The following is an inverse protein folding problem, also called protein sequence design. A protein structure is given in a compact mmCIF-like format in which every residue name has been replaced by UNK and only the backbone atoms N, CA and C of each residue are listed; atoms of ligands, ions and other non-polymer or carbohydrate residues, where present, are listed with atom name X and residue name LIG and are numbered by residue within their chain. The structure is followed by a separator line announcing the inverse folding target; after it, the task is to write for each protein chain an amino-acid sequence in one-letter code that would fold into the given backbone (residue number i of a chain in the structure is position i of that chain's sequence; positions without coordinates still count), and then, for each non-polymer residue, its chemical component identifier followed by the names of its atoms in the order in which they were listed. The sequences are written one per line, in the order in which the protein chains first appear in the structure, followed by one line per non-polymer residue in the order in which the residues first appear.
data_IF_817794611467
#
_entry.id   IF_817794611467
#
_cell.length_a   1.000
_cell.length_b   1.000
_cell.length_c   1.000
_cell.angle_alpha   90.00
_cell.angle_beta   90.00
_cell.angle_gamma   90.00
#
_symmetry.space_group_name_H-M   'P 1'
#
loop_
_entity.id
_entity.type
_entity.pdbx_description
1 polymer ?
#
# COMPACT_ATOMS: atom_id res chain seq x y z
N UNK A 1 -14.93 -7.29 12.08
CA UNK A 1 -13.30 -7.44 11.29
C UNK A 1 -12.70 -7.71 12.42
N UNK A 2 -12.44 -7.69 14.03
CA UNK A 2 -11.63 -8.19 14.68
C UNK A 2 -10.98 -9.24 15.23
N UNK A 3 -12.44 -10.44 14.53
CA UNK A 3 -12.04 -12.11 14.49
C UNK A 3 -11.75 -12.40 12.97
N UNK A 4 -11.72 -11.69 12.02
CA UNK A 4 -10.71 -11.83 10.90
C UNK A 4 -9.20 -11.55 11.00
N UNK A 5 -9.05 -10.53 11.63
CA UNK A 5 -7.44 -10.04 12.63
C UNK A 5 -7.15 -10.95 13.50
N UNK A 6 -7.98 -11.68 14.70
CA UNK A 6 -7.70 -12.78 15.27
C UNK A 6 -7.11 -14.66 14.54
N UNK A 7 -8.16 -14.44 13.81
CA UNK A 7 -7.57 -15.41 12.75
C UNK A 7 -6.69 -15.47 11.50
N UNK A 8 -6.53 -14.37 11.21
CA UNK A 8 -5.46 -13.74 10.72
C UNK A 8 -3.87 -14.17 11.38
N UNK A 9 -4.18 -13.71 12.45
CA UNK A 9 -2.66 -13.54 13.59
C UNK A 9 -2.43 -14.85 14.75
N UNK A 10 -3.90 -15.90 14.59
CA UNK A 10 -3.50 -17.35 14.83
C UNK A 10 -2.73 -17.99 13.57
N UNK A 11 -2.83 -17.49 12.21
CA UNK A 11 -2.63 -18.72 11.39
C UNK A 11 -1.19 -17.96 11.32
N UNK A 12 -0.84 -16.68 10.99
CA UNK A 12 0.71 -16.46 9.86
C UNK A 12 1.04 -15.27 11.37
N UNK A 13 2.38 -15.40 11.99
CA UNK A 13 2.98 -14.92 12.66
C UNK A 13 3.75 -14.16 11.99
N UNK A 14 3.77 -12.19 12.94
CA UNK A 14 4.18 -11.50 12.46
C UNK A 14 5.90 -11.52 12.79
N UNK A 15 6.90 -11.28 11.59
CA UNK A 15 8.30 -11.10 12.06
C UNK A 15 8.76 -9.99 11.38
N UNK A 16 10.15 -9.02 11.99
CA UNK A 16 10.82 -7.89 11.67
C UNK A 16 12.11 -8.32 11.54
N UNK A 17 12.36 -7.04 10.68
CA UNK A 17 13.87 -6.88 10.40
C UNK A 17 14.08 -5.40 10.87
N UNK A 18 15.40 -5.31 11.41
CA UNK A 18 15.85 -3.79 11.62
C UNK A 18 16.93 -3.55 10.52
N UNK A 19 16.39 -2.55 9.96
CA UNK A 19 17.25 -1.87 8.74
C UNK A 19 17.43 -0.21 8.86
N UNK A 20 18.73 -0.09 9.42
CA UNK A 20 19.16 1.21 9.16
C UNK A 20 18.40 1.90 10.98
N UNK A 21 18.15 1.30 11.89
CA UNK A 21 17.42 1.65 13.15
C UNK A 21 15.78 1.89 12.83
N UNK A 22 15.15 1.23 12.07
CA UNK A 22 14.03 1.40 11.95
C UNK A 22 13.76 -0.02 11.43
N UNK A 23 12.41 -0.75 12.37
CA UNK A 23 12.10 -1.75 12.32
C UNK A 23 10.81 -2.03 11.30
N UNK A 24 11.19 -2.65 10.21
CA UNK A 24 10.40 -3.78 9.37
C UNK A 24 9.34 -4.60 10.11
N UNK A 25 8.32 -4.99 9.64
CA UNK A 25 7.63 -6.11 9.86
C UNK A 25 6.95 -6.28 8.62
N UNK A 26 6.49 -7.94 8.77
CA UNK A 26 5.51 -8.60 7.71
C UNK A 26 4.72 -9.75 8.68
N UNK A 27 3.71 -10.34 7.47
CA UNK A 27 3.08 -11.19 7.72
C UNK A 27 4.00 -12.05 6.58
N UNK A 28 4.06 -13.79 6.54
CA UNK A 28 4.36 -14.45 5.53
C UNK A 28 3.52 -15.38 5.51
N UNK A 29 2.63 -15.72 4.28
CA UNK A 29 2.00 -17.26 4.76
C UNK A 29 3.02 -18.08 4.10
N UNK A 30 4.36 -18.06 3.68
CA UNK A 30 5.12 -19.08 3.46
C UNK A 30 4.71 -20.24 2.41
N UNK A 31 3.50 -20.00 1.73
CA UNK A 31 3.56 -20.78 1.35
C UNK A 31 4.08 -21.12 -0.16
N UNK A 32 4.46 -22.21 -0.98
CA UNK A 32 5.30 -22.71 -2.18
C UNK A 32 4.74 -21.87 -3.36
N UNK A 33 3.67 -21.11 -3.72
CA UNK A 33 3.43 -20.70 -4.94
C UNK A 33 4.06 -19.06 -4.99
N UNK A 34 3.41 -18.80 -6.21
CA UNK A 34 3.94 -17.12 -6.83
C UNK A 34 4.38 -16.36 -5.50
N UNK A 35 5.33 -15.43 -5.04
CA UNK A 35 5.80 -14.41 -4.27
C UNK A 35 4.93 -12.92 -4.59
N UNK A 36 3.90 -12.45 -3.69
CA UNK A 36 3.61 -11.13 -3.87
C UNK A 36 3.59 -10.79 -2.75
N UNK A 37 3.93 -9.68 -3.20
CA UNK A 37 4.50 -8.25 -2.19
C UNK A 37 3.32 -7.39 -1.78
N UNK A 38 2.83 -7.09 -0.59
CA UNK A 38 1.60 -6.11 -0.24
C UNK A 38 2.14 -5.40 0.37
N UNK A 39 1.96 -4.22 0.08
CA UNK A 39 2.44 -2.42 0.92
C UNK A 39 0.62 -1.75 0.36
N UNK A 40 0.59 -1.35 2.24
CA UNK A 40 -0.43 -0.90 2.70
C UNK A 40 -0.55 0.92 2.30
N UNK A 41 -1.33 1.43 2.23
CA UNK A 41 -1.68 2.79 2.21
C UNK A 41 -0.84 3.61 3.34
N UNK A 42 -1.45 4.67 3.46
CA UNK A 42 -1.34 5.85 5.04
C UNK A 42 -1.78 5.09 6.24
N UNK A 43 -3.23 4.91 6.15
CA UNK A 43 -3.41 4.13 6.81
C UNK A 43 -3.15 2.60 7.49
N UNK A 44 -2.93 2.23 8.76
CA UNK A 44 -2.86 0.87 8.82
C UNK A 44 -1.51 0.29 8.71
N UNK A 45 -1.82 -1.43 8.79
CA UNK A 45 -0.13 -2.56 8.91
C UNK A 45 -0.56 -3.43 7.64
N UNK A 46 0.47 -4.24 7.37
CA UNK A 46 -0.23 -5.55 7.10
C UNK A 46 -1.01 -6.15 6.60
N UNK A 47 -1.49 -5.59 7.65
CA UNK A 47 -2.99 -6.57 7.99
C UNK A 47 -4.00 -5.66 7.73
N UNK A 48 -4.20 -4.81 6.71
CA UNK A 48 -5.07 -3.98 6.07
C UNK A 48 -5.56 -5.38 4.76
N UNK A 49 -4.61 -6.07 4.52
CA UNK A 49 -4.99 -7.23 3.65
C UNK A 49 -5.47 -8.16 3.96
N UNK A 50 -5.74 -8.20 5.54
CA UNK A 50 -6.48 -9.69 5.85
C UNK A 50 -7.35 -10.40 5.15
N UNK A 51 -8.39 -10.28 4.35
CA UNK A 51 -8.90 -11.00 3.31
C UNK A 51 -8.03 -11.37 2.33
N UNK A 52 -7.51 -10.34 1.82
CA UNK A 52 -6.19 -11.41 0.30
C UNK A 52 -5.21 -12.44 1.64
N UNK A 53 -4.64 -12.15 2.00
CA UNK A 53 -3.91 -13.16 3.22
C UNK A 53 -5.18 -14.69 3.27
N UNK A 54 -6.23 -14.13 4.40
CA UNK A 54 -6.58 -15.64 4.51
C UNK A 54 -7.32 -16.19 3.13
N UNK A 55 -8.07 -15.52 2.30
CA UNK A 55 -8.32 -16.25 0.93
C UNK A 55 -7.07 -17.19 0.17
N UNK A 56 -5.89 -16.21 -0.23
CA UNK A 56 -5.11 -16.88 -1.48
C UNK A 56 -3.94 -17.04 -0.47
N UNK A 57 -3.96 -17.08 0.88
CA UNK A 57 -2.28 -17.26 1.47
C UNK A 57 -1.95 -18.94 1.45
N UNK A 58 -2.96 -19.95 1.05
CA UNK A 58 -2.46 -21.20 0.77
C UNK A 58 -1.89 -21.22 -0.87
N UNK A 59 -2.55 -20.72 -1.59
CA UNK A 59 -1.76 -21.06 -3.28
C UNK A 59 -0.86 -19.57 -3.58
N UNK A 60 -0.60 -18.37 -2.86
CA UNK A 60 0.59 -17.45 -3.36
C UNK A 60 0.94 -17.46 -1.77
N UNK A 61 2.64 -16.99 -2.17
CA UNK A 61 3.07 -16.49 -0.94
C UNK A 61 3.35 -15.06 -0.40
N UNK A 62 2.44 -14.77 0.03
CA UNK A 62 1.63 -13.22 0.49
C UNK A 62 2.47 -12.50 1.28
N UNK A 63 3.64 -11.68 1.23
CA UNK A 63 4.07 -11.25 2.39
C UNK A 63 3.66 -9.46 2.25
N UNK A 64 3.04 -9.44 3.48
CA UNK A 64 2.23 -8.15 3.61
C UNK A 64 2.99 -7.43 4.85
N UNK A 65 3.70 -6.28 4.15
CA UNK A 65 4.84 -5.87 5.02
C UNK A 65 4.20 -4.84 5.66
N UNK A 66 4.36 -4.06 6.64
CA UNK A 66 4.37 -3.25 7.69
C UNK A 66 5.86 -2.27 7.68
N UNK A 67 5.63 -1.00 7.07
CA UNK A 67 7.11 -0.23 6.82
C UNK A 67 6.77 1.43 7.99
N UNK A 68 8.28 1.51 8.68
CA UNK A 68 8.73 2.53 9.69
C UNK A 68 7.83 3.49 9.07
N UNK A 69 8.07 4.74 10.31
CA UNK A 69 8.01 6.28 9.76
C UNK A 69 9.12 6.77 9.32
N UNK A 70 8.80 6.31 7.62
CA UNK A 70 10.01 7.18 7.05
C UNK A 70 9.41 7.93 5.86
N UNK A 71 9.48 9.11 5.58
CA UNK A 71 9.17 10.09 4.45
C UNK A 71 9.43 9.88 3.49
N UNK A 72 10.92 9.79 3.23
CA UNK A 72 11.34 9.57 1.89
C UNK A 72 11.32 8.11 1.22
N UNK A 73 10.83 8.59 -0.15
CA UNK A 73 10.51 7.11 -1.36
C UNK A 73 12.26 6.38 -1.29
N UNK A 74 13.11 6.44 -1.28
CA UNK A 74 14.78 5.91 -1.07
C UNK A 74 15.09 5.13 -0.25
N UNK A 75 14.59 5.80 0.91
CA UNK A 75 14.70 5.11 1.74
C UNK A 75 13.49 4.13 2.14
N UNK A 76 12.56 4.47 2.08
CA UNK A 76 11.26 3.14 1.82
C UNK A 76 11.74 2.18 0.74
N UNK A 77 12.27 2.36 -0.13
CA UNK A 77 12.90 1.29 -1.45
C UNK A 77 14.25 0.75 -0.99
N UNK A 78 15.23 1.41 0.33
CA UNK A 78 16.32 0.61 0.38
C UNK A 78 15.94 -0.31 1.66
N UNK A 79 15.02 -0.03 2.34
CA UNK A 79 14.23 -0.66 3.37
C UNK A 79 13.46 -2.05 3.28
N UNK A 80 12.75 -1.96 2.30
CA UNK A 80 12.04 -3.28 1.04
C UNK A 80 13.06 -4.31 0.65
N UNK A 81 14.08 -3.39 0.09
CA UNK A 81 14.96 -4.00 -0.41
C UNK A 81 15.57 -5.21 0.49
N UNK A 82 16.14 -4.60 1.55
CA UNK A 82 16.71 -5.47 2.76
C UNK A 82 15.74 -6.23 3.53
N UNK A 83 14.46 -5.99 3.32
CA UNK A 83 13.50 -7.17 3.34
C UNK A 83 13.46 -8.56 2.26
N UNK A 84 13.35 -8.05 0.93
CA UNK A 84 13.74 -9.07 0.34
C UNK A 84 14.56 -9.73 0.38
N UNK A 85 15.72 -9.32 0.57
CA UNK A 85 17.22 -10.06 0.67
C UNK A 85 17.39 -10.87 1.84
N UNK A 86 16.39 -10.76 2.49
CA UNK A 86 16.50 -11.08 4.42
C UNK A 86 15.69 -12.33 4.05
N UNK A 87 14.42 -12.61 3.09
CA UNK A 87 13.34 -13.50 2.93
C UNK A 87 14.07 -14.22 1.96
N UNK A 88 15.08 -13.91 0.82
CA UNK A 88 15.58 -14.44 -0.46
C UNK A 88 14.58 -14.49 -1.24
N UNK A 89 14.06 -13.28 -1.55
CA UNK A 89 12.96 -13.18 -2.60
C UNK A 89 13.19 -13.20 -3.98
N UNK A 90 12.80 -14.01 -4.81
CA UNK A 90 12.87 -13.73 -5.88
C UNK A 90 12.00 -12.63 -6.61
N UNK A 91 12.34 -12.48 -7.95
CA UNK A 91 11.78 -10.84 -8.55
C UNK A 91 10.48 -11.75 -8.62
N UNK A 92 9.25 -10.64 -8.20
CA UNK A 92 8.15 -10.74 -7.37
C UNK A 92 7.17 -9.83 -7.46
N UNK A 93 5.98 -10.02 -7.66
CA UNK A 93 4.49 -8.73 -7.62
C UNK A 93 4.39 -8.11 -6.76
N UNK A 94 5.15 -7.19 -7.15
CA UNK A 94 4.90 -5.98 -5.93
C UNK A 94 3.87 -5.01 -5.88
N UNK A 95 2.52 -5.16 -5.26
CA UNK A 95 1.65 -4.44 -5.51
C UNK A 95 1.68 -3.59 -3.89
N UNK A 96 1.55 -2.29 -4.26
CA UNK A 96 1.21 -0.72 -3.54
C UNK A 96 -0.20 -0.31 -3.68
N UNK A 97 -0.56 0.37 -2.70
CA UNK A 97 -1.56 0.84 -2.56
C UNK A 97 -1.86 2.47 -2.52
N UNK A 98 -2.25 2.98 -2.68
CA UNK A 98 -1.84 4.72 -2.44
C UNK A 98 -0.84 4.95 -1.64
N UNK A 99 -0.48 5.81 -0.53
CA UNK A 99 1.17 6.09 -0.72
C UNK A 99 2.34 4.80 -1.00
N UNK A 100 1.76 3.49 -1.15
CA UNK A 100 2.87 3.10 -1.13
C UNK A 100 2.53 2.21 -2.45
N UNK A 101 1.81 2.64 -3.48
CA UNK A 101 1.36 2.31 -4.96
C UNK A 101 2.95 3.92 -5.57
N UNK A 102 2.68 4.99 -4.87
CA UNK A 102 3.30 5.87 -5.47
C UNK A 102 5.28 5.43 -4.87
N UNK A 103 5.93 5.10 -3.46
CA UNK A 103 6.56 4.83 -3.18
C UNK A 103 7.42 3.93 -3.92
N UNK A 104 6.62 2.78 -4.21
CA UNK A 104 6.79 1.36 -4.67
C UNK A 104 7.62 1.69 -6.14
N UNK A 105 6.89 2.54 -6.48
CA UNK A 105 7.90 3.28 -7.88
C UNK A 105 9.28 3.26 -8.21
N UNK A 106 9.65 4.04 -6.71
CA UNK A 106 10.91 4.40 -6.37
C UNK A 106 11.80 3.07 -6.30
N UNK A 107 11.52 1.45 -5.66
CA UNK A 107 11.55 0.23 -5.84
C UNK A 107 11.91 -0.36 -6.89
N UNK A 108 11.15 0.29 -7.68
CA UNK A 108 10.93 -0.63 -9.30
C UNK A 108 12.11 -0.03 -9.76
N UNK A 109 12.41 1.45 -9.60
CA UNK A 109 13.24 2.29 -9.88
C UNK A 109 15.13 1.97 -9.75
N UNK A 110 14.78 1.56 -8.61
CA UNK A 110 16.33 1.27 -8.10
C UNK A 110 16.31 -0.19 -7.71
N UNK A 111 15.54 -1.26 -8.25
CA UNK A 111 15.73 -2.75 -8.00
C UNK A 111 14.80 -3.05 -8.95
N UNK A 112 14.90 -2.47 -10.04
CA UNK A 112 14.09 -3.81 -10.98
C UNK A 112 13.97 -4.61 -10.83
N UNK A 113 15.22 -5.51 -10.82
CA UNK A 113 15.59 -6.93 -10.60
C UNK A 113 14.58 -7.84 -9.89
N UNK A 114 14.44 -7.15 -8.85
CA UNK A 114 13.44 -7.47 -7.77
C UNK A 114 12.12 -7.46 -8.41
N UNK A 115 11.54 -6.70 -9.10
CA UNK A 115 10.13 -6.40 -9.59
C UNK A 115 9.58 -7.33 -10.60
N UNK A 116 8.80 -8.47 -10.50
CA UNK A 116 8.88 -9.11 -12.12
C UNK A 116 7.19 -8.47 -12.41
N UNK A 117 6.66 -8.08 -11.41
CA UNK A 117 5.43 -6.79 -12.13
C UNK A 117 4.81 -6.19 -11.01
N UNK A 118 4.79 -5.07 -11.71
CA UNK A 118 3.95 -3.70 -9.98
C UNK A 118 2.97 -3.62 -10.73
N UNK A 119 2.16 -3.47 -9.51
CA UNK A 119 0.84 -2.90 -9.13
C UNK A 119 0.85 -1.60 -8.64
N UNK A 120 0.45 -0.39 -9.33
CA UNK A 120 0.32 0.88 -8.62
C UNK A 120 -1.27 0.87 -8.80
N UNK A 121 -1.98 0.30 -7.45
CA UNK A 121 -3.43 0.37 -6.89
C UNK A 121 -3.53 1.90 -6.06
N UNK A 122 -4.52 2.29 -6.45
CA UNK A 122 -5.39 3.96 -6.33
C UNK A 122 -4.54 4.74 -5.85
N UNK A 123 -3.33 5.03 -7.17
CA UNK A 123 -2.31 5.67 -7.03
C UNK A 123 -2.33 7.03 -7.54
N UNK A 124 -1.15 7.69 -7.25
CA UNK A 124 -0.77 9.23 -7.88
C UNK A 124 0.63 9.48 -8.40
N UNK A 125 0.71 10.40 -9.20
CA UNK A 125 2.18 10.87 -9.70
C UNK A 125 2.76 11.25 -8.61
N UNK A 126 2.25 12.88 -8.23
CA UNK A 126 2.98 13.64 -7.08
C UNK A 126 1.82 14.28 -6.42
N UNK A 127 2.37 15.28 -5.09
CA UNK A 127 1.21 15.24 -4.30
C UNK A 127 0.52 16.78 -4.90
N UNK A 128 0.80 17.46 -6.21
CA UNK A 128 -0.14 17.89 -7.25
C UNK A 128 -1.20 17.21 -7.21
N UNK A 129 -1.63 16.13 -7.22
CA UNK A 129 -2.42 15.46 -8.06
C UNK A 129 -3.55 15.16 -6.74
N UNK A 130 -3.18 15.07 -5.35
CA UNK A 130 -4.25 15.51 -4.12
C UNK A 130 -4.26 17.06 -3.61
N UNK A 131 -3.56 17.88 -4.04
CA UNK A 131 -3.57 19.17 -3.41
C UNK A 131 -5.01 19.65 -2.92
N UNK A 132 -5.83 19.16 -3.58
CA UNK A 132 -7.40 19.91 -3.91
C UNK A 132 -8.16 19.27 -2.59
N UNK A 133 -7.66 18.50 -2.52
CA UNK A 133 -8.47 17.24 -0.97
C UNK A 133 -7.96 17.85 0.23
N UNK A 134 -8.55 18.31 1.37
CA UNK A 134 -8.22 19.25 2.24
C UNK A 134 -7.64 17.90 3.37
N UNK A 135 -7.48 17.01 2.69
CA UNK A 135 -7.01 15.76 3.55
C UNK A 135 -5.54 15.31 3.60
N UNK A 136 -4.96 15.70 2.75
CA UNK A 136 -3.86 16.36 2.12
C UNK A 136 -3.24 17.87 2.15
N UNK A 137 -3.77 18.63 2.81
CA UNK A 137 -3.19 19.73 3.03
C UNK A 137 -1.53 20.07 3.71
N UNK A 138 -1.06 20.58 2.36
CA UNK A 138 0.70 20.25 3.22
C UNK A 138 0.89 21.37 4.31
N UNK A 139 0.71 22.37 4.62
CA UNK A 139 0.40 23.71 5.59
C UNK A 139 0.11 22.50 6.73
N UNK A 140 -0.67 22.13 6.82
CA UNK A 140 -1.02 21.68 7.81
C UNK A 140 -0.60 20.12 8.75
N UNK A 141 -0.30 19.88 7.50
CA UNK A 141 0.68 18.28 7.64
C UNK A 141 2.13 18.58 7.83
N UNK A 142 2.23 19.24 7.69
CA UNK A 142 3.98 20.05 8.16
C UNK A 142 3.49 20.76 9.35
N UNK A 143 2.62 20.43 10.22
CA UNK A 143 3.07 21.87 11.07
C UNK A 143 2.44 21.36 12.50
N UNK A 144 1.72 20.18 12.19
CA UNK A 144 0.83 19.23 13.23
C UNK A 144 1.40 18.49 14.07
N UNK A 145 1.41 18.69 14.94
CA UNK A 145 2.31 17.30 15.71
C UNK A 145 1.72 16.26 15.34
N UNK A 146 2.08 14.77 15.57
CA UNK A 146 1.43 13.84 15.21
C UNK A 146 0.66 13.64 15.80
N UNK A 147 0.53 13.40 17.18
CA UNK A 147 -0.74 13.00 17.91
C UNK A 147 -1.68 13.77 17.90
N UNK A 148 -1.70 14.78 17.15
CA UNK A 148 -2.81 15.67 17.19
C UNK A 148 -3.47 15.25 15.55
N UNK A 149 -2.43 15.00 14.40
CA UNK A 149 -3.01 14.80 13.49
C UNK A 149 -3.73 13.20 13.20
N UNK A 150 -3.19 12.07 14.36
CA UNK A 150 -3.28 10.96 14.73
C UNK A 150 -5.06 10.78 15.24
N UNK A 151 -5.07 12.09 16.05
CA UNK A 151 -6.61 12.01 17.04
C UNK A 151 -7.34 12.54 15.98
N UNK A 152 -7.34 13.32 14.87
CA UNK A 152 -8.04 14.01 14.08
C UNK A 152 -8.57 12.78 13.24
N UNK A 153 -7.73 12.18 12.29
CA UNK A 153 -7.68 10.85 12.04
C UNK A 153 -8.77 9.65 13.08
N UNK A 154 -8.70 9.34 13.65
CA UNK A 154 -9.57 8.62 14.84
C UNK A 154 -10.54 9.22 14.62
N UNK A 155 -10.88 10.08 15.71
CA UNK A 155 -12.10 11.00 15.43
C UNK A 155 -13.15 10.89 14.04
N UNK A 156 -12.16 11.32 12.80
CA UNK A 156 -12.72 11.66 11.79
C UNK A 156 -13.28 9.74 10.99
N UNK A 157 -12.21 8.43 11.06
CA UNK A 157 -13.26 7.19 10.79
C UNK A 157 -14.16 6.50 12.23
N UNK A 158 -14.05 6.99 13.53
CA UNK A 158 -14.96 6.91 14.14
C UNK A 158 -16.78 7.70 13.76
N UNK A 159 -16.31 8.82 13.30
CA UNK A 159 -17.55 9.64 12.95
C UNK A 159 -18.28 8.82 11.25
N UNK A 160 -17.27 7.97 10.90
CA UNK A 160 -18.43 7.58 9.59
C UNK A 160 -18.82 6.41 9.70
N UNK A 161 -19.85 6.23 8.92
CA UNK A 161 -21.03 5.03 9.05
C UNK A 161 -20.08 3.79 9.38
N UNK A 162 -20.82 2.68 9.90
CA UNK A 162 -20.25 1.80 10.44
C UNK A 162 -20.29 0.58 9.33
N UNK A 163 -19.13 0.20 8.78
CA UNK A 163 -18.62 -0.75 8.03
C UNK A 163 -17.82 -1.42 8.12
N UNK A 164 -17.50 -2.58 7.26
CA UNK A 164 -16.10 -3.72 7.30
C UNK A 164 -15.02 -2.56 7.50
N UNK A 165 -14.38 -1.85 6.38
CA UNK A 165 -13.83 -0.68 6.30
C UNK A 165 -13.33 0.57 7.72
N UNK A 166 -14.59 0.65 7.64
CA UNK A 166 -14.28 1.72 9.41
C UNK A 166 -13.84 1.12 10.74
N UNK A 167 -14.61 -0.12 10.57
CA UNK A 167 -14.09 -1.04 11.40
C UNK A 167 -12.23 -1.59 11.88
N UNK A 168 -12.61 -1.40 10.52
CA UNK A 168 -10.60 -2.03 10.09
C UNK A 168 -9.57 -0.46 10.54
N UNK A 169 -10.10 0.41 10.03
CA UNK A 169 -9.28 1.68 10.15
C UNK A 169 -9.14 1.96 11.33
N UNK A 170 -10.26 1.76 12.37
CA UNK A 170 -10.42 2.20 13.79
C UNK A 170 -9.35 0.83 14.51
N UNK A 171 -9.31 -0.08 14.20
CA UNK A 171 -8.73 -0.97 14.75
C UNK A 171 -7.20 -0.83 14.42
N UNK A 172 -6.82 -0.20 13.24
CA UNK A 172 -5.10 0.16 12.87
C UNK A 172 -5.10 1.59 13.62
N UNK A 173 -5.76 2.35 13.59
CA UNK A 173 -5.61 3.48 14.42
C UNK A 173 -5.21 3.61 15.91
N UNK A 174 -6.25 2.65 16.23
CA UNK A 174 -5.91 2.61 17.79
C UNK A 174 -5.56 2.13 18.35
N UNK A 175 -4.74 0.92 17.66
CA UNK A 175 -4.15 -0.12 18.51
C UNK A 175 -2.83 -0.65 17.84
N UNK A 176 -2.89 -0.45 16.07
CA UNK A 176 -2.05 -0.83 15.61
C UNK A 176 -0.98 0.32 14.54
N UNK A 177 -1.01 1.29 14.36
CA UNK A 177 -0.29 2.10 13.87
C UNK A 177 0.00 3.54 14.99
N UNK A 178 1.33 3.89 15.51
CA UNK A 178 1.52 5.05 15.99
C UNK A 178 1.10 6.39 15.36
N UNK A 179 1.21 7.58 15.77
CA UNK A 179 0.91 8.41 15.41
C UNK A 179 2.20 8.76 14.49
N UNK A 180 3.40 8.69 15.19
CA UNK A 180 5.02 9.04 14.00
C UNK A 180 4.51 7.78 12.65
N UNK A 181 4.17 7.02 12.87
CA UNK A 181 4.02 6.64 11.54
C UNK A 181 2.74 6.98 10.25
N UNK A 182 1.95 7.30 11.22
CA UNK A 182 0.78 8.05 10.35
C UNK A 182 1.37 8.97 9.81
N UNK A 183 2.07 10.10 10.60
CA UNK A 183 2.30 11.49 10.54
C UNK A 183 3.49 11.11 9.07
N UNK A 184 3.96 10.39 9.22
CA UNK A 184 5.45 10.39 8.18
C UNK A 184 4.93 9.48 6.75
N UNK A 185 3.56 9.28 6.58
CA UNK A 185 2.83 8.61 5.75
C UNK A 185 2.72 9.97 5.07
N UNK A 186 1.66 10.86 5.85
CA UNK A 186 0.87 11.77 5.18
C UNK A 186 2.11 12.84 4.79
N UNK A 187 2.82 13.48 5.59
CA UNK A 187 4.14 13.97 5.04
C UNK A 187 5.26 12.92 3.80
N UNK A 188 4.74 12.00 4.12
CA UNK A 188 5.30 11.57 2.71
C UNK A 188 4.15 11.85 1.42
N UNK A 189 3.14 11.51 1.36
CA UNK A 189 1.83 11.74 0.41
C UNK A 189 2.09 13.33 -0.07
N UNK A 190 2.32 14.41 1.00
CA UNK A 190 2.81 15.92 0.60
C UNK A 190 3.59 16.38 0.05
N UNK A 191 4.60 15.79 0.58
CA UNK A 191 5.86 15.97 -0.27
C UNK A 191 6.33 15.48 -1.75
N UNK A 192 5.38 14.42 -1.89
CA UNK A 192 5.79 13.55 -2.95
C UNK A 192 6.26 13.99 -4.11
N UNK A 193 7.23 13.67 -5.06
CA UNK A 193 7.18 14.23 -6.40
C UNK A 193 7.21 13.17 -7.12
N UNK A 194 7.42 13.11 -8.18
CA UNK A 194 6.90 12.47 -9.52
C UNK A 194 8.37 11.56 -9.27
N UNK A 195 7.89 9.89 -9.45
CA UNK A 195 8.92 9.24 -9.96
C UNK A 195 9.62 9.19 -11.33
N UNK A 196 10.63 9.27 -11.42
CA UNK A 196 12.01 9.42 -12.52
C UNK A 196 11.26 7.89 -13.09
N UNK A 197 11.34 8.00 -14.84
CA UNK A 197 11.31 6.67 -15.52
C UNK A 197 11.69 5.50 -15.30
N UNK A 198 10.88 4.82 -15.16
CA UNK A 198 11.03 3.18 -14.65
C UNK A 198 11.80 2.56 -15.61
N UNK A 199 12.88 1.35 -14.96
CA UNK A 199 13.68 0.83 -16.26
C UNK A 199 12.79 -0.27 -16.03
N UNK A 200 11.88 -0.62 -15.80
CA UNK A 200 10.99 -2.13 -16.30
C UNK A 200 10.22 -1.34 -17.44
N UNK A 201 9.58 -2.77 -18.20
CA UNK A 201 8.95 -2.43 -19.10
C UNK A 201 7.75 -2.31 -18.97
N UNK A 202 7.14 -1.32 -19.79
CA UNK A 202 5.64 -0.47 -19.16
C UNK A 202 4.63 -2.00 -19.02
N UNK A 203 4.52 -3.65 -20.11
CA UNK A 203 3.89 -4.35 -20.13
C UNK A 203 4.09 -5.12 -18.29
N UNK A 204 4.71 -4.67 -17.63
CA UNK A 204 5.18 -5.24 -16.42
C UNK A 204 4.52 -4.25 -15.17
N UNK A 205 3.98 -3.20 -15.74
CA UNK A 205 3.09 -2.54 -14.73
C UNK A 205 1.66 -2.64 -14.80
N UNK A 206 0.71 -2.51 -14.04
CA UNK A 206 -0.34 -2.54 -13.98
C UNK A 206 -0.74 -1.44 -12.88
N UNK A 207 -1.71 -0.53 -13.62
CA UNK A 207 -2.37 0.45 -12.76
C UNK A 207 -3.40 -0.12 -12.15
N UNK A 208 -3.97 0.39 -11.23
CA UNK A 208 -5.40 -0.02 -10.76
C UNK A 208 -6.02 0.39 -10.17
N UNK A 209 -7.01 1.15 -10.52
CA UNK A 209 -8.28 2.58 -10.04
C UNK A 209 -9.63 1.77 -9.93
N UNK A 210 -9.86 2.19 -8.78
CA UNK A 210 -11.94 2.26 -8.30
C UNK A 210 -12.27 3.66 -9.10
N UNK A 211 -13.35 3.08 -9.53
CA UNK A 211 -14.16 4.91 -10.13
C UNK A 211 -14.55 5.06 -9.30
N UNK A 212 -14.86 4.82 -8.28
CA UNK A 212 -15.88 5.55 -7.01
C UNK A 212 -14.67 5.68 -6.05
N UNK A 213 -13.19 5.46 -5.93
CA UNK A 213 -12.50 5.85 -5.33
C UNK A 213 -12.47 7.73 -4.98
N UNK A 214 -13.03 8.07 -3.57
CA UNK A 214 -13.48 9.33 -2.85
C UNK A 214 -11.57 10.26 -2.91
N UNK A 215 -10.69 9.77 -2.80
CA UNK A 215 -9.40 10.12 -2.65
C UNK A 215 -8.69 10.58 -3.24
N UNK A 216 -8.72 9.91 -4.99
CA UNK A 216 -7.86 10.11 -6.07
C UNK A 216 -8.43 10.65 -6.97
N UNK A 217 -8.66 11.60 -7.26
CA UNK A 217 -9.53 12.24 -8.37
C UNK A 217 -9.40 11.98 -9.95
N UNK A 218 -10.47 11.58 -10.80
CA UNK A 218 -10.23 11.09 -11.89
C UNK A 218 -9.07 11.59 -13.00
N UNK A 219 -8.74 12.89 -12.41
CA UNK A 219 -7.48 13.46 -13.31
C UNK A 219 -6.13 13.06 -12.98
N UNK A 220 -5.90 12.86 -11.52
CA UNK A 220 -4.65 11.70 -11.19
C UNK A 220 -4.87 10.81 -11.99
N UNK A 221 -5.74 9.95 -12.22
CA UNK A 221 -5.95 8.74 -12.65
C UNK A 221 -5.57 8.48 -14.13
N UNK A 222 -5.98 9.62 -14.47
CA UNK A 222 -5.66 10.01 -16.14
C UNK A 222 -4.28 10.37 -15.97
N UNK A 223 -3.66 11.55 -15.22
CA UNK A 223 -2.37 11.70 -15.21
C UNK A 223 -1.42 10.51 -15.30
N UNK A 224 -1.66 9.62 -14.11
CA UNK A 224 -0.88 8.31 -13.67
C UNK A 224 -1.21 7.10 -15.08
N UNK A 225 -2.26 7.05 -16.01
CA UNK A 225 -2.13 6.37 -17.32
C UNK A 225 -1.64 6.59 -18.27
N UNK A 226 -1.41 8.20 -18.40
CA UNK A 226 -0.40 8.62 -19.31
C UNK A 226 0.80 8.65 -19.03
N UNK A 227 0.98 8.59 -17.55
CA UNK A 227 2.69 8.12 -17.66
C UNK A 227 2.97 7.11 -17.81
N UNK A 228 2.28 6.39 -17.75
CA UNK A 228 2.34 4.25 -18.32
C UNK A 228 1.78 3.96 -19.49
N UNK A 229 1.88 4.61 -20.46
CA UNK A 229 0.62 4.16 -21.79
C UNK A 229 0.77 2.84 -22.58
N UNK A 230 1.88 2.09 -21.96
CA UNK A 230 1.91 0.89 -22.15
C UNK A 230 1.45 -0.07 -20.96
N UNK A 231 1.52 0.56 -19.79
CA UNK A 231 0.67 -0.74 -18.73
C UNK A 231 -0.45 -0.87 -19.38
N UNK A 232 -0.53 -2.33 -18.74
CA UNK A 232 -2.14 -2.54 -18.24
C UNK A 232 -2.80 -1.96 -17.20
N UNK A 233 -3.84 -1.57 -17.65
CA UNK A 233 -5.08 -0.77 -17.16
C UNK A 233 -5.95 -1.42 -16.51
N UNK A 234 -6.19 -1.65 -15.26
CA UNK A 234 -7.28 -2.31 -14.51
C UNK A 234 -8.39 -1.74 -13.75
N UNK A 235 -9.82 -1.53 -14.29
CA UNK A 235 -10.37 -0.61 -13.84
C UNK A 235 -11.60 -1.15 -13.24
N UNK A 236 -11.66 -0.99 -11.94
CA UNK A 236 -12.89 -1.51 -10.96
C UNK A 236 -14.16 -0.56 -10.76
N UNK A 237 -15.70 -0.54 -11.29
CA UNK A 237 -16.27 -0.20 -11.45
C UNK A 237 -16.41 -0.05 -9.58
N UNK A 238 -16.03 -0.22 -8.45
CA UNK A 238 -16.50 -0.32 -7.23
C UNK A 238 -14.96 -0.46 -6.54
N UNK A 239 -15.16 -0.31 -5.16
CA UNK A 239 -14.18 -0.40 -4.18
C UNK A 239 -13.37 0.71 -3.51
N UNK A 240 -13.76 1.97 -3.69
CA UNK A 240 -13.43 2.87 -3.49
C UNK A 240 -12.03 2.98 -3.45
N UNK A 241 -11.59 3.26 -2.06
CA UNK A 241 -9.62 3.32 -1.87
C UNK A 241 -9.08 2.28 -1.75
N UNK A 242 -10.39 0.96 -0.83
CA UNK A 242 -9.24 -0.01 -0.84
C UNK A 242 -10.40 -1.55 -1.34
N UNK A 243 -9.86 -1.06 -2.54
CA UNK A 243 -10.58 -2.46 -3.45
C UNK A 243 -10.15 -3.49 -2.58
N UNK A 244 -9.15 -4.11 -2.16
CA UNK A 244 -8.61 -5.40 -1.32
C UNK A 244 -9.31 -5.79 -0.44
N UNK A 245 -10.16 -4.81 0.26
CA UNK A 245 -11.03 -5.03 1.42
C UNK A 245 -12.55 -4.57 0.53
N UNK A 246 -13.32 -4.33 -0.26
CA UNK A 246 -14.12 -4.09 -0.44
C UNK A 246 -14.78 -4.28 -1.10
N UNK A 247 -14.32 -5.00 -2.46
CA UNK A 247 -14.10 -5.44 -3.58
C UNK A 247 -12.93 -6.90 -3.95
N UNK A 248 -12.32 -7.74 -2.74
CA UNK A 248 -11.56 -8.56 -2.78
C UNK A 248 -11.94 -9.54 -3.68
N UNK A 249 -12.62 -10.45 -4.41
CA UNK A 249 -12.82 -11.28 -5.28
C UNK A 249 -11.92 -10.85 -6.74
N UNK A 250 -12.04 -9.27 -7.00
CA UNK A 250 -11.79 -8.82 -7.90
C UNK A 250 -11.14 -8.45 -8.10
N UNK A 251 -10.08 -7.85 -6.56
CA UNK A 251 -8.39 -7.19 -6.67
C UNK A 251 -8.09 -8.84 -6.45
N UNK A 252 -8.00 -9.37 -5.91
CA UNK A 252 -7.31 -10.88 -5.68
C UNK A 252 -7.38 -11.63 -7.39
N UNK A 253 -8.39 -11.86 -8.02
CA UNK A 253 -8.33 -12.24 -9.49
C UNK A 253 -7.03 -11.43 -10.09
N UNK A 254 -7.07 -10.30 -10.10
CA UNK A 254 -5.92 -8.96 -10.80
C UNK A 254 -4.47 -9.80 -9.91
N UNK A 255 -4.67 -10.04 -8.86
CA UNK A 255 -3.70 -10.56 -8.10
C UNK A 255 -2.95 -12.18 -9.01
N UNK A 256 -3.75 -12.92 -8.58
CA UNK A 256 -3.51 -14.13 -9.81
C UNK A 256 -3.37 -14.41 -10.90
N UNK A 257 -3.82 -13.36 -11.57
CA UNK A 257 -3.64 -13.27 -12.84
C UNK A 257 -2.21 -12.91 -13.13
N UNK A 258 -1.70 -12.25 -12.50
CA UNK A 258 -0.71 -11.64 -12.15
C UNK A 258 1.05 -12.46 -11.33
N UNK A 259 0.28 -12.99 -10.89
CA UNK A 259 0.81 -14.00 -10.15
C UNK A 259 1.83 -15.59 -10.76
N UNK A 260 0.75 -16.00 -11.60
CA UNK A 260 0.91 -17.00 -12.51
C UNK A 260 1.05 -16.57 -14.12
N UNK A 261 0.91 -15.43 -14.54
CA UNK A 261 1.66 -14.59 -16.10
C UNK A 261 3.17 -14.83 -16.32
#
# INVERSE_FOLDING_TARGET
MRDLIDQLESRYAWSSLDVDGHTWRWLDTAAAGPAVVLLPGSVGDGAMFVRTLLSLGERLRLIAVTYPAIVDAQQLATGLKAVFDHLGLPASVVAGSSFAAWWAQFFALHYPQQVRKLVIGNGFTDASDLAANPLFDADWVANVPPCELHAAWVQRVQAAPGSPLQQLQALMLTSRQSPENLHARFAGVTRAQACPPLRIPDRDIVVLDCDDDPLIPPAARERLQRRYPGARHVRLPAGGHYPHLLEPERYEAVLLDLAFA
#
